data_IF_178433829684
#
_entry.id   IF_178433829684
#
_cell.length_a   1.000
_cell.length_b   1.000
_cell.length_c   1.000
_cell.angle_alpha   90.00
_cell.angle_beta   90.00
_cell.angle_gamma   90.00
#
_symmetry.space_group_name_H-M   'P 1'
#
loop_
_entity.id
_entity.type
_entity.pdbx_description
1 polymer ?
#
# COMPACT_ATOMS: atom_id res chain seq x y z
N UNK A 1 -7.73 9.79 -1.61
CA UNK A 1 -8.64 10.26 -0.47
C UNK A 1 -8.15 9.34 0.06
N UNK A 2 -7.75 9.21 1.83
CA UNK A 2 -7.12 8.30 2.63
C UNK A 2 -8.27 7.43 3.23
N UNK A 3 -8.03 5.84 3.57
CA UNK A 3 -8.90 5.08 4.29
C UNK A 3 -8.45 5.30 5.12
N UNK A 4 -8.79 5.50 6.45
CA UNK A 4 -9.12 5.27 7.63
C UNK A 4 -9.83 4.45 8.55
N UNK A 5 -9.11 3.23 9.30
CA UNK A 5 -9.98 3.15 10.27
C UNK A 5 -9.74 2.85 11.88
N UNK A 6 -11.03 3.30 12.56
CA UNK A 6 -10.85 3.94 13.87
C UNK A 6 -11.38 2.68 14.37
N UNK A 7 -10.46 2.03 15.59
CA UNK A 7 -11.07 0.98 16.25
C UNK A 7 -10.73 1.26 17.94
N UNK A 8 -12.04 1.34 18.71
CA UNK A 8 -11.93 1.41 19.81
C UNK A 8 -13.39 0.82 20.38
N UNK A 9 -13.37 0.16 21.65
CA UNK A 9 -14.46 -0.63 21.97
C UNK A 9 -15.66 0.58 22.87
N UNK A 10 -15.17 2.04 22.95
CA UNK A 10 -16.16 3.19 23.52
C UNK A 10 -16.38 4.06 22.67
N UNK A 11 -17.75 3.73 22.16
CA UNK A 11 -18.59 4.53 20.99
C UNK A 11 -17.88 6.09 21.03
N UNK A 12 -18.07 6.86 22.48
CA UNK A 12 -17.90 8.31 22.60
C UNK A 12 -16.32 8.64 21.55
N UNK A 13 -15.72 7.51 22.21
CA UNK A 13 -14.28 7.64 21.73
C UNK A 13 -13.93 8.10 19.96
N UNK A 14 -14.59 6.50 20.00
CA UNK A 14 -14.24 6.54 18.34
C UNK A 14 -15.22 7.91 17.27
N UNK A 15 -16.37 8.59 18.52
CA UNK A 15 -16.68 9.74 17.61
C UNK A 15 -16.15 10.70 18.00
N UNK A 16 -15.46 10.95 18.57
CA UNK A 16 -14.21 11.90 19.23
C UNK A 16 -13.74 11.77 18.37
N UNK A 17 -12.62 10.84 17.90
CA UNK A 17 -11.74 10.64 16.94
C UNK A 17 -11.96 11.18 15.64
N UNK A 18 -13.68 10.46 15.29
CA UNK A 18 -13.72 11.27 13.90
C UNK A 18 -14.19 12.68 13.80
N UNK A 19 -14.53 13.04 14.92
CA UNK A 19 -14.79 14.21 14.80
C UNK A 19 -13.85 15.44 14.56
N UNK A 20 -12.54 15.06 15.43
CA UNK A 20 -11.31 15.49 15.26
C UNK A 20 -10.50 15.48 13.66
N UNK A 21 -10.45 13.89 13.13
CA UNK A 21 -10.21 13.63 11.63
C UNK A 21 -11.20 14.73 10.72
N UNK A 22 -12.68 14.77 10.92
CA UNK A 22 -13.39 16.01 10.25
C UNK A 22 -12.74 17.34 10.11
N UNK A 23 -12.60 17.87 11.65
CA UNK A 23 -12.26 19.45 11.46
C UNK A 23 -10.88 18.90 10.68
N UNK A 24 -10.34 18.34 10.45
CA UNK A 24 -8.45 18.69 9.35
C UNK A 24 -8.97 18.44 7.93
N UNK A 25 -10.37 18.64 7.54
CA UNK A 25 -10.56 18.53 6.38
C UNK A 25 -10.00 17.42 5.29
N UNK A 26 -9.44 16.55 5.83
CA UNK A 26 -8.67 15.49 5.16
C UNK A 26 -9.50 15.29 3.77
N UNK A 27 -9.23 14.56 2.69
CA UNK A 27 -10.15 13.71 1.70
C UNK A 27 -9.80 12.28 2.28
N UNK A 28 -10.88 12.13 3.27
CA UNK A 28 -10.78 10.63 3.86
C UNK A 28 -11.70 10.15 4.36
N UNK A 29 -11.92 8.79 3.82
CA UNK A 29 -12.69 7.53 4.58
C UNK A 29 -12.26 7.26 5.86
N UNK A 30 -13.72 7.00 6.83
CA UNK A 30 -13.31 6.62 7.89
C UNK A 30 -14.19 5.43 8.17
N UNK A 31 -13.88 4.79 8.51
CA UNK A 31 -14.54 3.28 8.84
C UNK A 31 -14.09 2.88 10.22
N UNK A 32 -15.47 2.12 11.04
CA UNK A 32 -14.93 1.74 12.48
C UNK A 32 -15.06 0.57 12.52
N UNK A 33 -15.07 0.11 13.65
CA UNK A 33 -14.82 -1.11 14.49
C UNK A 33 -14.93 -1.08 16.13
N UNK A 34 -15.21 -1.90 16.60
CA UNK A 34 -15.68 -1.87 18.19
C UNK A 34 -14.28 -2.61 19.00
N UNK A 35 -13.69 -3.66 18.45
CA UNK A 35 -12.72 -4.32 18.76
C UNK A 35 -11.63 -4.79 17.85
N UNK A 36 -10.92 -4.93 18.47
CA UNK A 36 -9.61 -5.93 17.06
C UNK A 36 -10.09 -7.13 16.10
N UNK A 37 -11.36 -8.07 16.53
CA UNK A 37 -11.83 -8.84 15.73
C UNK A 37 -12.64 -8.31 14.85
N UNK A 38 -13.38 -7.29 14.92
CA UNK A 38 -13.84 -6.62 14.30
C UNK A 38 -13.32 -5.87 13.12
N UNK A 39 -12.03 -5.44 13.47
CA UNK A 39 -11.42 -4.61 12.58
C UNK A 39 -10.80 -5.65 11.51
N UNK A 40 -10.10 -6.47 12.14
CA UNK A 40 -9.64 -7.87 11.29
C UNK A 40 -10.20 -8.00 10.10
N UNK A 41 -12.16 -8.29 10.56
CA UNK A 41 -12.96 -9.07 9.65
C UNK A 41 -12.98 -8.05 8.24
N UNK A 42 -12.86 -6.64 9.03
CA UNK A 42 -13.49 -5.46 8.17
C UNK A 42 -12.43 -5.43 6.54
N UNK A 43 -10.99 -5.87 7.61
CA UNK A 43 -9.60 -5.38 6.74
C UNK A 43 -9.25 -6.92 5.49
N UNK A 44 -10.73 -8.26 6.01
CA UNK A 44 -10.40 -8.68 5.06
C UNK A 44 -10.61 -8.72 3.63
N UNK A 45 -11.77 -7.49 3.26
CA UNK A 45 -12.71 -6.83 2.17
C UNK A 45 -11.95 -6.45 2.21
N UNK A 46 -11.59 -5.08 2.72
CA UNK A 46 -11.21 -3.45 2.84
C UNK A 46 -9.67 -3.62 3.10
N UNK A 47 -9.13 -2.48 2.30
CA UNK A 47 -7.65 -2.09 3.17
C UNK A 47 -8.07 -0.68 3.72
N UNK A 48 -7.13 -0.26 4.71
CA UNK A 48 -6.66 1.17 5.15
C UNK A 48 -5.62 1.54 5.29
N UNK A 49 -5.29 2.61 5.18
CA UNK A 49 -3.98 3.44 5.00
C UNK A 49 -3.57 3.76 5.92
N UNK A 50 -4.36 4.20 7.41
CA UNK A 50 -4.06 4.51 8.26
C UNK A 50 -5.61 3.67 9.22
N UNK A 51 -4.33 2.74 10.11
CA UNK A 51 -4.91 2.39 11.65
C UNK A 51 -4.83 3.31 12.82
N UNK A 52 -6.68 3.39 13.41
CA UNK A 52 -5.98 3.91 14.68
C UNK A 52 -7.07 3.28 15.78
N UNK A 53 -6.23 2.74 16.78
CA UNK A 53 -6.52 1.97 17.56
C UNK A 53 -6.24 2.16 19.13
N UNK A 54 -7.12 1.86 19.87
CA UNK A 54 -7.10 1.97 21.12
C UNK A 54 -6.25 0.70 21.70
N UNK A 55 -5.68 0.66 22.86
CA UNK A 55 -4.46 -0.43 23.48
C UNK A 55 -5.83 -1.37 23.84
N UNK A 56 -6.09 -0.97 25.47
CA UNK A 56 -7.26 -1.97 25.66
C UNK A 56 -8.82 -1.75 25.07
N UNK A 57 -9.24 -3.30 24.54
CA UNK A 57 -10.19 -4.00 23.80
C UNK A 57 -10.84 -5.22 24.27
N UNK A 58 -12.07 -5.63 23.83
CA UNK A 58 -12.39 -7.01 24.43
C UNK A 58 -12.41 -7.82 23.39
N UNK A 59 -11.65 -9.09 23.29
CA UNK A 59 -11.84 -9.99 22.75
C UNK A 59 -10.25 -9.62 22.26
N UNK A 60 -9.65 -8.63 21.78
CA UNK A 60 -8.22 -8.93 21.03
C UNK A 60 -7.82 -7.16 21.10
N UNK A 61 -7.21 -7.49 22.12
CA UNK A 61 -6.02 -5.79 21.98
C UNK A 61 -5.68 -5.31 20.51
N UNK A 62 -5.46 -3.64 20.71
CA UNK A 62 -4.81 -2.90 19.92
C UNK A 62 -3.56 -3.56 19.35
N UNK A 63 -2.65 -4.33 20.73
CA UNK A 63 -1.08 -4.24 20.14
C UNK A 63 -1.58 -5.89 19.21
N UNK A 64 -2.37 -6.87 19.97
CA UNK A 64 -2.43 -8.13 18.57
C UNK A 64 -3.42 -7.83 17.71
N UNK A 65 -4.15 -6.76 17.47
CA UNK A 65 -4.79 -6.68 16.09
C UNK A 65 -4.04 -6.00 15.31
N UNK A 66 -2.72 -5.06 15.72
CA UNK A 66 -1.33 -4.50 14.57
C UNK A 66 -0.52 -5.91 14.62
N UNK A 67 -0.11 -7.12 15.38
CA UNK A 67 0.22 -8.09 15.38
C UNK A 67 -0.20 -8.90 14.01
N UNK A 68 -1.45 -8.76 13.83
CA UNK A 68 -1.92 -9.88 12.84
C UNK A 68 -2.03 -8.83 11.66
N UNK A 69 -2.12 -7.85 11.45
CA UNK A 69 -2.51 -6.78 10.79
C UNK A 69 -0.93 -7.07 9.73
N UNK A 70 0.47 -7.10 10.60
CA UNK A 70 1.54 -7.08 9.97
C UNK A 70 2.09 -8.88 9.45
N UNK A 71 0.97 -9.67 9.86
CA UNK A 71 1.24 -10.92 9.26
C UNK A 71 0.60 -10.41 8.01
N UNK A 72 -0.16 -10.03 6.97
CA UNK A 72 -0.99 -10.01 5.44
C UNK A 72 -0.15 -8.56 5.13
N UNK A 73 0.75 -9.21 3.57
CA UNK A 73 1.18 -8.60 3.08
C UNK A 73 0.47 -6.96 2.64
N UNK A 74 -1.05 -7.35 2.52
CA UNK A 74 -1.80 -6.57 1.83
C UNK A 74 -1.32 -4.88 2.81
N UNK A 75 -1.33 -5.06 3.62
CA UNK A 75 -0.94 -4.09 4.94
C UNK A 75 0.03 -3.97 5.44
N UNK A 76 0.89 -4.18 4.29
CA UNK A 76 2.81 -3.58 4.92
C UNK A 76 2.64 -2.53 4.92
N UNK A 77 1.98 -1.25 4.15
CA UNK A 77 1.68 0.15 3.92
C UNK A 77 1.01 0.40 4.65
N UNK A 78 0.12 0.01 5.68
CA UNK A 78 -0.96 0.46 6.78
C UNK A 78 -0.33 1.27 7.80
N UNK A 79 0.00 2.60 8.20
CA UNK A 79 0.31 2.91 9.57
C UNK A 79 -0.59 3.17 10.61
N UNK A 80 0.26 2.33 11.55
CA UNK A 80 -0.43 2.56 12.53
C UNK A 80 -0.24 3.45 14.04
N UNK A 81 -1.33 4.22 14.55
CA UNK A 81 -1.33 5.14 15.45
C UNK A 81 -2.36 4.30 16.83
N UNK A 82 -1.28 4.16 17.86
CA UNK A 82 -2.03 3.75 18.89
C UNK A 82 -2.27 4.86 19.89
N UNK A 83 -3.41 4.93 20.41
CA UNK A 83 -4.42 5.66 21.41
C UNK A 83 -4.49 4.94 22.86
N UNK A 84 -4.29 5.59 23.88
CA UNK A 84 -4.02 4.60 25.06
C UNK A 84 -4.49 5.84 26.37
N UNK A 85 -5.04 5.25 27.27
CA UNK A 85 -5.77 5.69 28.54
C UNK A 85 -4.21 5.04 29.64
N UNK A 86 -3.47 4.80 29.46
CA UNK A 86 -2.71 4.10 30.16
C UNK A 86 -1.23 4.16 30.17
N UNK A 87 -0.38 4.95 30.82
CA UNK A 87 1.26 4.94 30.51
C UNK A 87 2.01 3.59 30.89
N UNK A 88 1.63 2.37 30.87
CA UNK A 88 2.01 1.21 30.65
C UNK A 88 3.26 1.08 29.88
N UNK A 89 4.59 1.37 30.19
CA UNK A 89 5.23 1.26 29.76
C UNK A 89 5.74 0.23 28.66
N UNK A 90 4.99 -1.24 29.53
CA UNK A 90 5.02 -2.37 28.28
C UNK A 90 4.47 -2.38 26.87
N UNK A 91 3.10 -1.84 27.04
CA UNK A 91 2.61 -1.39 25.90
C UNK A 91 3.04 -0.85 25.17
N UNK A 92 3.89 0.71 25.29
CA UNK A 92 4.42 1.28 24.34
C UNK A 92 5.90 0.89 23.86
N UNK A 93 6.72 0.15 25.01
CA UNK A 93 7.80 -0.57 24.00
C UNK A 93 7.19 -2.07 23.40
N UNK A 94 6.06 -2.07 23.63
CA UNK A 94 5.66 -3.75 22.29
C UNK A 94 5.29 -2.84 20.94
N UNK A 95 4.70 -1.02 21.33
CA UNK A 95 4.24 -0.47 20.00
C UNK A 95 5.36 -0.50 19.13
N UNK A 96 6.51 0.40 19.66
CA UNK A 96 7.69 0.58 19.01
C UNK A 96 8.39 -0.73 17.97
N UNK A 97 8.32 -1.72 19.20
CA UNK A 97 8.91 -2.55 18.57
C UNK A 97 7.91 -3.23 17.00
N UNK A 98 6.86 -3.46 17.35
CA UNK A 98 6.14 -3.20 16.28
C UNK A 98 6.54 -2.26 15.08
N UNK A 99 6.62 -0.98 15.37
CA UNK A 99 7.60 -0.11 14.22
C UNK A 99 5.90 0.76 13.96
N UNK A 100 4.86 1.08 15.40
CA UNK A 100 3.93 1.97 14.93
C UNK A 100 4.12 3.53 14.58
N UNK A 101 3.36 4.06 14.03
CA UNK A 101 3.93 5.10 13.30
C UNK A 101 3.88 6.63 14.63
N UNK A 102 2.90 6.15 15.33
CA UNK A 102 2.69 6.92 16.99
C UNK A 102 1.89 6.47 17.87
N UNK A 103 2.23 6.78 19.38
CA UNK A 103 1.53 6.35 20.33
C UNK A 103 0.63 7.66 21.32
N UNK A 104 -0.17 7.71 21.36
CA UNK A 104 -1.33 9.13 21.96
C UNK A 104 -1.48 8.57 22.91
N UNK A 105 -1.51 9.67 24.05
CA UNK A 105 -1.96 9.20 25.24
C UNK A 105 -3.61 9.93 25.51
N UNK A 106 -4.36 9.72 26.41
CA UNK A 106 -6.05 9.82 26.65
C UNK A 106 -5.48 10.71 27.79
N UNK A 107 -5.92 11.79 27.77
CA UNK A 107 -7.07 12.23 26.94
C UNK A 107 -6.40 12.96 25.47
N UNK A 108 -6.99 12.85 24.57
CA UNK A 108 -6.39 13.21 23.48
C UNK A 108 -6.36 14.54 23.14
N UNK A 109 -5.32 15.80 23.08
CA UNK A 109 -5.04 16.60 22.67
C UNK A 109 -5.36 17.08 21.38
N UNK A 110 -6.26 17.88 20.92
CA UNK A 110 -6.80 18.00 19.44
C UNK A 110 -5.46 18.69 18.71
N UNK A 111 -4.58 19.49 19.07
CA UNK A 111 -3.00 19.77 18.41
C UNK A 111 -2.25 18.55 18.42
N UNK A 112 -1.91 17.85 19.51
CA UNK A 112 -1.18 16.76 19.27
C UNK A 112 -1.73 15.70 18.04
N UNK A 113 -2.73 15.32 18.42
CA UNK A 113 -3.51 15.02 16.82
C UNK A 113 -3.44 14.89 15.82
N UNK A 114 -3.72 16.55 15.52
CA UNK A 114 -3.31 17.56 14.25
C UNK A 114 -2.53 17.00 13.98
N UNK A 115 -1.63 16.82 15.00
CA UNK A 115 0.12 17.60 14.33
C UNK A 115 0.50 16.04 13.99
N UNK A 116 -0.13 14.82 15.31
CA UNK A 116 0.60 13.44 14.64
C UNK A 116 0.27 12.55 13.39
N UNK A 117 -1.40 12.96 12.98
CA UNK A 117 -1.97 12.71 11.53
C UNK A 117 -1.34 13.32 10.79
N UNK A 118 -0.94 14.73 10.31
CA UNK A 118 -0.73 15.23 9.72
C UNK A 118 1.01 14.70 9.30
N UNK A 119 1.78 14.41 10.09
CA UNK A 119 3.45 13.59 10.14
C UNK A 119 3.24 12.30 9.44
N UNK A 120 2.12 11.78 9.61
CA UNK A 120 2.02 10.16 9.13
C UNK A 120 0.95 10.27 7.75
N UNK A 121 0.32 10.85 7.64
CA UNK A 121 0.32 11.39 6.35
C UNK A 121 1.40 11.66 5.22
N UNK A 122 2.50 12.48 6.26
CA UNK A 122 3.41 12.87 5.06
C UNK A 122 4.28 11.94 5.10
N UNK A 123 4.66 10.92 6.09
CA UNK A 123 5.18 9.91 5.70
C UNK A 123 4.91 8.90 4.82
N UNK A 124 3.30 8.53 4.88
CA UNK A 124 2.72 7.81 4.28
C UNK A 124 3.04 7.79 2.43
N UNK A 125 2.94 9.54 1.85
CA UNK A 125 2.97 10.39 1.06
C UNK A 125 4.03 10.03 0.54
N UNK A 126 5.43 10.03 1.13
CA UNK A 126 6.52 9.85 0.68
C UNK A 126 7.00 8.73 0.07
N UNK A 127 6.48 7.61 1.44
CA UNK A 127 6.65 6.26 0.89
C UNK A 127 6.15 5.84 -0.43
N UNK A 128 4.98 6.44 -0.63
CA UNK A 128 4.02 5.88 -1.84
C UNK A 128 4.26 6.49 -3.13
N UNK A 129 5.15 7.60 -3.26
CA UNK A 129 6.18 8.47 -4.46
C UNK A 129 7.24 8.13 -4.61
N UNK A 130 7.87 7.13 -3.18
CA UNK A 130 9.36 6.38 -3.53
C UNK A 130 9.07 4.87 -4.64
N UNK A 131 7.94 4.43 -3.78
CA UNK A 131 7.48 3.43 -4.45
C UNK A 131 7.35 3.46 -5.88
N UNK A 132 6.07 4.59 -6.20
CA UNK A 132 5.83 4.73 -7.67
C UNK A 132 6.86 5.51 -8.30
N UNK A 133 8.06 6.05 -7.90
CA UNK A 133 9.52 6.54 -8.47
C UNK A 133 10.25 5.04 -9.03
N UNK A 134 10.26 3.92 -7.83
CA UNK A 134 10.74 2.92 -8.25
C UNK A 134 10.03 1.80 -9.36
N UNK A 135 8.90 1.90 -9.40
CA UNK A 135 7.71 0.86 -9.92
C UNK A 135 8.50 1.84 -11.39
N UNK A 136 7.91 3.44 -11.67
CA UNK A 136 8.16 3.54 -13.42
C UNK A 136 9.65 3.41 -13.74
N UNK A 137 10.72 4.02 -12.68
CA UNK A 137 12.03 3.56 -13.16
C UNK A 137 12.15 2.27 -13.44
N UNK A 138 11.55 1.00 -12.75
CA UNK A 138 11.48 -0.58 -13.41
C UNK A 138 10.90 -0.81 -14.60
N UNK A 139 9.51 0.03 -14.80
CA UNK A 139 9.28 -0.57 -16.17
C UNK A 139 9.88 0.55 -17.31
N UNK A 140 10.20 1.82 -17.05
CA UNK A 140 11.53 2.34 -18.13
C UNK A 140 12.60 1.45 -19.00
N UNK A 141 13.37 0.85 -17.57
CA UNK A 141 14.32 -0.34 -17.64
C UNK A 141 13.52 -1.75 -18.31
N UNK A 142 12.64 -1.76 -18.22
CA UNK A 142 11.67 -3.14 -18.83
C UNK A 142 11.63 -2.52 -20.33
N UNK A 143 11.16 -1.62 -20.76
CA UNK A 143 10.36 -1.43 -22.04
C UNK A 143 11.76 -0.82 -22.83
N UNK A 144 13.03 -0.09 -22.46
CA UNK A 144 13.92 0.17 -23.18
C UNK A 144 14.51 -1.42 -23.66
N UNK A 145 14.65 -2.27 -22.54
CA UNK A 145 15.81 -3.55 -22.89
C UNK A 145 14.48 -4.55 -24.16
N UNK A 146 13.28 -4.25 -23.86
CA UNK A 146 12.44 -4.98 -24.68
C UNK A 146 12.83 -4.29 -26.34
N UNK A 147 12.68 -2.64 -26.14
CA UNK A 147 13.16 -2.42 -27.47
C UNK A 147 14.73 -2.33 -27.94
N UNK A 148 15.62 -3.21 -26.91
CA UNK A 148 16.91 -3.50 -27.97
C UNK A 148 16.64 -4.81 -28.62
N UNK A 149 15.50 -5.71 -27.77
CA UNK A 149 15.65 -6.63 -28.60
C UNK A 149 14.63 -6.34 -30.24
N UNK A 150 13.91 -5.99 -30.14
CA UNK A 150 13.22 -5.67 -31.30
C UNK A 150 14.14 -5.33 -32.21
N UNK A 151 15.31 -4.44 -31.86
CA UNK A 151 16.14 -3.87 -33.06
C UNK A 151 17.21 -5.19 -32.88
N UNK A 152 17.10 -6.22 -32.33
CA UNK A 152 18.01 -7.23 -32.93
C UNK A 152 18.99 -7.16 -32.02
N UNK A 153 19.27 -6.60 -30.55
CA UNK A 153 20.07 -6.97 -29.55
C UNK A 153 19.99 -8.59 -29.36
N UNK A 154 20.92 -8.87 -28.87
CA UNK A 154 21.28 -10.42 -28.38
C UNK A 154 20.21 -10.73 -27.22
N UNK A 155 18.87 -11.88 -27.37
CA UNK A 155 18.26 -11.35 -25.88
C UNK A 155 19.22 -12.11 -24.46
N UNK A 156 20.00 -12.99 -24.78
CA UNK A 156 20.77 -13.37 -23.87
C UNK A 156 21.38 -12.13 -23.32
N UNK A 157 22.26 -11.51 -24.04
CA UNK A 157 22.90 -10.38 -23.49
C UNK A 157 22.19 -9.02 -22.47
N UNK A 158 20.76 -9.32 -23.65
CA UNK A 158 20.01 -8.46 -22.91
C UNK A 158 19.36 -8.28 -21.39
N UNK A 159 18.76 -9.63 -21.21
CA UNK A 159 18.33 -10.66 -20.30
C UNK A 159 19.64 -10.44 -18.80
N UNK A 160 20.79 -10.09 -19.30
CA UNK A 160 21.46 -10.81 -18.10
C UNK A 160 22.34 -8.72 -17.75
N UNK A 161 22.25 -8.21 -18.75
CA UNK A 161 22.27 -6.50 -18.50
C UNK A 161 21.02 -5.97 -17.67
N UNK A 162 20.37 -6.22 -17.67
CA UNK A 162 18.76 -6.01 -17.67
C UNK A 162 18.56 -6.31 -15.61
N UNK A 163 19.71 -6.85 -14.86
CA UNK A 163 19.57 -7.34 -13.30
C UNK A 163 17.74 -7.84 -13.13
N UNK A 164 17.51 -8.71 -14.16
CA UNK A 164 15.98 -9.22 -13.60
C UNK A 164 15.00 -8.37 -13.72
N UNK A 165 14.82 -7.11 -14.58
CA UNK A 165 13.69 -6.50 -14.55
C UNK A 165 13.03 -7.10 -15.74
N UNK A 166 13.75 -7.70 -16.58
CA UNK A 166 13.17 -8.52 -17.86
C UNK A 166 13.58 -10.00 -17.51
N UNK A 167 12.86 -11.24 -17.97
CA UNK A 167 12.41 -12.41 -17.46
C UNK A 167 12.57 -13.15 -18.93
N UNK A 168 13.13 -14.25 -18.95
CA UNK A 168 12.92 -14.80 -20.25
C UNK A 168 11.17 -15.34 -20.74
N UNK A 169 10.41 -15.74 -19.39
CA UNK A 169 8.97 -15.83 -19.86
C UNK A 169 8.31 -14.29 -20.50
N UNK A 170 8.91 -13.06 -20.00
CA UNK A 170 8.48 -11.48 -20.61
C UNK A 170 8.57 -11.81 -22.13
N UNK A 171 10.11 -11.95 -22.34
CA UNK A 171 10.43 -11.98 -23.90
C UNK A 171 9.60 -12.81 -24.70
N UNK A 172 9.18 -14.05 -24.10
CA UNK A 172 8.89 -15.19 -25.11
C UNK A 172 7.41 -14.85 -25.40
N UNK A 173 6.41 -14.57 -24.08
CA UNK A 173 5.00 -13.58 -24.58
C UNK A 173 5.42 -12.49 -25.13
N UNK A 174 6.25 -11.56 -25.61
CA UNK A 174 6.50 -10.31 -26.37
C UNK A 174 6.31 -11.07 -27.66
N UNK A 175 7.66 -11.65 -27.84
CA UNK A 175 8.07 -11.90 -29.20
C UNK A 175 6.69 -12.71 -29.85
N UNK A 176 5.91 -13.61 -29.61
CA UNK A 176 4.29 -13.91 -29.50
C UNK A 176 3.70 -12.91 -30.03
N UNK A 177 3.38 -11.65 -29.47
CA UNK A 177 2.98 -10.71 -29.78
C UNK A 177 3.37 -9.93 -30.89
N UNK A 178 4.76 -9.89 -31.34
CA UNK A 178 5.23 -9.19 -32.22
C UNK A 178 4.79 -10.01 -33.25
N UNK A 179 5.24 -11.27 -33.16
CA UNK A 179 4.88 -12.07 -34.47
C UNK A 179 3.35 -12.02 -34.81
N UNK A 180 2.64 -11.85 -34.29
CA UNK A 180 1.08 -11.37 -35.30
C UNK A 180 0.76 -10.34 -35.47
N UNK A 181 1.56 -9.28 -34.84
CA UNK A 181 1.50 -7.80 -35.52
C UNK A 181 2.15 -7.93 -36.85
N UNK A 182 3.50 -8.38 -36.97
CA UNK A 182 4.63 -8.60 -37.68
C UNK A 182 3.96 -8.93 -39.57
N UNK A 183 3.17 -10.21 -38.68
CA UNK A 183 2.26 -10.93 -39.81
C UNK A 183 1.03 -9.84 -40.40
N UNK A 184 -0.10 -9.20 -39.60
CA UNK A 184 -1.01 -8.36 -40.01
C UNK A 184 -0.59 -7.45 -41.13
N UNK A 185 0.91 -6.66 -40.75
CA UNK A 185 1.92 -5.54 -41.69
C UNK A 185 2.09 -6.28 -42.88
N UNK A 186 2.23 -7.28 -42.66
CA UNK A 186 2.97 -8.16 -43.97
C UNK A 186 2.59 -8.74 -44.89
N UNK A 187 1.09 -9.11 -44.82
CA UNK A 187 -0.17 -9.11 -45.68
C UNK A 187 -0.97 -7.81 -46.12
N UNK A 188 -1.01 -7.17 -45.12
CA UNK A 188 -1.42 -5.73 -45.42
C UNK A 188 -0.69 -4.51 -46.45
N UNK A 189 1.06 -4.56 -46.23
CA UNK A 189 1.56 -3.49 -47.14
C UNK A 189 2.04 -4.20 -48.56
N UNK A 190 2.61 -5.69 -48.18
CA UNK A 190 2.88 -6.11 -49.60
C UNK A 190 2.03 -6.09 -50.56
N UNK A 191 0.82 -6.17 -50.63
CA UNK A 191 -0.56 -6.39 -51.96
C UNK A 191 -0.62 -7.41 -52.34
N UNK A 192 -0.37 -8.84 -51.58
CA UNK A 192 -0.29 -9.90 -52.66
C UNK A 192 -1.86 -10.13 -52.11
N UNK A 193 -2.67 -9.70 -53.86
CA UNK A 193 -3.67 -10.46 -53.68
C UNK A 193 -3.61 -12.03 -53.89
N UNK A 194 -3.89 -12.91 -52.90
CA UNK A 194 -4.76 -14.06 -53.03
C UNK A 194 -5.74 -14.16 -53.64
N UNK A 195 -5.61 -13.89 -55.41
CA UNK A 195 -6.47 -14.37 -56.38
C UNK A 195 -6.20 -15.36 -56.93
N UNK A 196 -6.25 -16.64 -56.07
CA UNK A 196 -6.73 -18.41 -56.92
C UNK A 196 -7.39 -19.25 -56.02
#
# INVERSE_FOLDING_TARGET
MYQILVVDDERIERNGIKMLLRHMQLPCEIAEAANGRDALEYLKEHTADILLTDVKMPFMDGIQLIEECKKDDRNEDMKCVIFSGCSEFDYARKAVRLGVSDYILKPVDPSEFKETITRVIQELEAERAEKNMKKKSMQQMREHALYQIVNGVNVAEVLEKSGGVLTKSDVDCFCRILMLETDDDFFGKNGVDLQE
#
